data_IF_362429430543
#
_entry.id   IF_362429430543
#
_cell.length_a   1.000
_cell.length_b   1.000
_cell.length_c   1.000
_cell.angle_alpha   90.00
_cell.angle_beta   90.00
_cell.angle_gamma   90.00
#
_symmetry.space_group_name_H-M   'P 1'
#
loop_
_entity.id
_entity.type
_entity.pdbx_description
1 polymer ?
#
# COMPACT_ATOMS: atom_id res chain seq x y z
N UNK A 1 -3.05 -2.21 -21.71
CA UNK A 1 -3.88 -1.24 -20.67
C UNK A 1 -2.40 -0.23 -19.87
N UNK A 2 -1.99 0.96 -20.19
CA UNK A 2 -0.89 0.90 -19.41
C UNK A 2 -0.69 1.32 -17.82
N UNK A 3 0.18 0.50 -17.21
CA UNK A 3 0.96 0.30 -16.21
C UNK A 3 0.47 1.50 -15.57
N UNK A 4 -0.22 1.72 -14.94
CA UNK A 4 -1.00 3.08 -14.09
C UNK A 4 -0.35 2.92 -12.67
N UNK A 5 1.19 3.13 -12.55
CA UNK A 5 2.43 3.11 -11.06
C UNK A 5 2.72 4.49 -11.33
N UNK A 6 2.26 5.17 -9.86
CA UNK A 6 2.53 6.47 -9.63
C UNK A 6 3.44 5.97 -8.72
N UNK A 7 4.64 6.94 -8.60
CA UNK A 7 5.74 6.86 -7.65
C UNK A 7 5.27 8.30 -6.35
N UNK A 8 5.00 7.69 -5.18
CA UNK A 8 4.87 8.39 -4.06
C UNK A 8 6.20 8.53 -3.25
N UNK A 9 6.75 10.05 -3.11
CA UNK A 9 7.70 10.50 -2.51
C UNK A 9 7.28 10.97 -1.30
N UNK A 10 8.04 10.99 -0.11
CA UNK A 10 7.62 11.39 1.40
C UNK A 10 8.82 11.61 2.20
N UNK A 11 8.97 12.69 2.42
CA UNK A 11 10.14 13.05 3.97
C UNK A 11 9.98 12.35 5.16
N UNK A 12 11.07 11.32 5.64
CA UNK A 12 10.72 11.18 7.00
C UNK A 12 12.18 11.35 7.84
N UNK A 13 11.72 11.60 9.36
CA UNK A 13 13.10 11.49 10.26
C UNK A 13 13.77 10.62 9.40
N UNK A 14 14.97 10.33 10.01
CA UNK A 14 16.32 8.85 9.55
C UNK A 14 16.00 8.51 10.62
N UNK A 15 15.48 8.70 11.61
CA UNK A 15 15.67 7.80 12.90
C UNK A 15 14.17 7.08 13.03
N UNK A 16 13.55 8.03 12.65
CA UNK A 16 11.80 6.91 12.07
C UNK A 16 11.77 6.06 10.56
N UNK A 17 12.55 6.45 9.90
CA UNK A 17 13.27 5.99 9.16
C UNK A 17 13.32 4.67 9.11
N UNK A 18 14.75 4.03 10.31
CA UNK A 18 15.03 2.65 10.70
C UNK A 18 14.55 2.31 11.29
N UNK A 19 13.72 3.22 12.24
CA UNK A 19 12.92 1.91 13.48
C UNK A 19 11.69 1.20 12.33
N UNK A 20 11.00 2.01 10.89
CA UNK A 20 10.20 0.98 10.12
C UNK A 20 10.86 0.08 9.79
N UNK A 21 11.94 0.48 8.65
CA UNK A 21 12.90 -0.74 7.89
C UNK A 21 12.80 -1.58 9.27
N UNK A 22 13.50 -1.26 10.16
CA UNK A 22 13.97 -2.47 10.86
C UNK A 22 12.81 -3.69 11.69
N UNK A 23 11.58 -2.96 11.88
CA UNK A 23 10.13 -3.53 12.24
C UNK A 23 9.75 -4.32 11.14
N UNK A 24 9.73 -3.66 9.96
CA UNK A 24 9.04 -4.35 8.59
C UNK A 24 10.00 -5.50 8.39
N UNK A 25 10.99 -5.44 8.29
CA UNK A 25 12.42 -6.79 8.20
C UNK A 25 11.81 -7.87 8.99
N UNK A 26 11.71 -7.80 10.69
CA UNK A 26 11.14 -8.39 11.91
C UNK A 26 10.12 -9.46 11.47
N UNK A 27 9.44 -8.76 10.05
CA UNK A 27 8.24 -9.29 9.77
C UNK A 27 7.75 -10.49 8.37
N UNK A 28 9.16 -10.01 8.19
CA UNK A 28 9.58 -10.74 6.65
C UNK A 28 8.51 -9.46 5.41
N UNK A 29 8.40 -7.88 5.76
CA UNK A 29 7.90 -7.00 5.32
C UNK A 29 8.80 -5.94 4.45
N UNK A 30 8.26 -5.72 3.12
CA UNK A 30 8.74 -4.39 2.51
C UNK A 30 8.05 -3.07 3.13
N UNK A 31 8.97 -1.97 3.54
CA UNK A 31 8.11 -0.70 3.43
C UNK A 31 7.45 -0.33 3.10
N UNK A 32 7.52 -0.40 1.80
CA UNK A 32 6.75 -0.51 0.52
C UNK A 32 5.00 -0.98 0.51
N UNK A 33 5.30 -2.24 1.06
CA UNK A 33 4.04 -3.12 1.27
C UNK A 33 3.24 -2.77 2.44
N UNK A 34 3.95 -2.40 3.53
CA UNK A 34 3.19 -1.88 4.43
C UNK A 34 2.07 -0.66 4.68
N UNK A 35 2.92 0.24 3.60
CA UNK A 35 2.63 1.81 3.66
C UNK A 35 1.47 0.97 2.38
N UNK A 36 1.42 0.58 1.49
CA UNK A 36 0.50 0.80 0.39
C UNK A 36 -0.77 0.15 1.12
N UNK A 37 -0.23 -0.85 2.21
CA UNK A 37 -1.66 -1.54 3.25
C UNK A 37 -2.51 -0.43 3.95
N UNK A 38 -1.45 0.42 4.70
CA UNK A 38 -1.84 2.03 4.97
C UNK A 38 -2.50 2.65 4.36
N UNK A 39 -2.27 2.73 3.36
CA UNK A 39 -2.87 3.94 2.26
C UNK A 39 -4.57 3.07 2.17
N UNK A 40 -4.42 2.23 1.67
CA UNK A 40 -5.45 1.44 1.55
C UNK A 40 -6.73 1.43 2.36
N UNK A 41 -6.05 1.49 4.18
CA UNK A 41 -7.10 1.36 4.80
C UNK A 41 -7.03 2.81 5.52
N UNK A 42 -6.67 3.51 5.13
CA UNK A 42 -6.89 5.13 5.57
C UNK A 42 -7.69 5.78 4.83
N UNK A 43 -7.93 5.48 3.28
CA UNK A 43 -8.93 5.55 2.41
C UNK A 43 -10.38 4.72 2.56
N UNK A 44 -10.23 3.28 2.93
CA UNK A 44 -11.60 2.49 3.38
C UNK A 44 -12.13 3.28 4.63
N UNK A 45 -11.60 3.22 6.06
CA UNK A 45 -11.94 4.60 6.85
C UNK A 45 -12.56 6.02 6.85
N UNK A 46 -11.86 6.02 5.98
CA UNK A 46 -12.66 7.65 5.21
C UNK A 46 -13.32 7.78 4.27
N UNK A 47 -14.05 6.54 3.70
CA UNK A 47 -15.24 6.15 2.90
C UNK A 47 -14.85 6.51 1.66
N UNK A 48 -13.25 6.91 1.36
CA UNK A 48 -12.75 6.95 -0.45
C UNK A 48 -12.28 6.40 -1.12
N UNK A 49 -13.75 5.84 -2.24
CA UNK A 49 -13.57 5.04 -3.02
C UNK A 49 -12.57 5.71 -4.37
N UNK A 50 -11.74 4.57 -5.15
CA UNK A 50 -10.97 5.08 -5.98
C UNK A 50 -11.19 3.88 -7.51
N UNK A 51 -10.59 4.28 -8.71
CA UNK A 51 -11.34 3.70 -9.51
C UNK A 51 -11.10 2.36 -9.92
N UNK A 52 -9.55 1.93 -9.27
CA UNK A 52 -8.71 0.28 -9.23
C UNK A 52 -9.57 0.16 -8.02
N UNK A 53 -10.09 0.15 -6.80
CA UNK A 53 -11.15 -0.99 -6.41
C UNK A 53 -12.05 -1.65 -6.54
N UNK A 54 -12.46 -1.44 -7.97
CA UNK A 54 -13.88 -2.37 -8.57
C UNK A 54 -12.91 -3.36 -9.24
N UNK A 55 -11.68 -3.70 -9.87
CA UNK A 55 -11.32 -4.19 -10.62
C UNK A 55 -10.48 -5.77 -9.94
N UNK A 56 -10.37 -5.23 -8.86
CA UNK A 56 -9.48 -6.54 -7.91
C UNK A 56 -10.63 -7.26 -7.40
N UNK A 57 -12.06 -7.01 -7.64
CA UNK A 57 -12.96 -7.99 -7.24
C UNK A 57 -13.74 -9.29 -8.14
N UNK A 58 -13.30 -8.86 -9.62
CA UNK A 58 -13.82 -9.77 -10.79
C UNK A 58 -13.09 -10.98 -11.32
N UNK A 59 -12.21 -11.36 -10.48
CA UNK A 59 -10.62 -12.41 -10.89
C UNK A 59 -11.29 -13.54 -9.81
N UNK A 60 -11.81 -14.04 -9.48
CA UNK A 60 -12.19 -15.07 -9.31
C UNK A 60 -12.76 -16.13 -9.87
N UNK A 61 -12.36 -17.16 -9.70
CA UNK A 61 -12.19 -18.94 -11.28
C UNK A 61 -13.92 -18.97 -11.34
N UNK A 62 -14.40 -18.80 -12.51
CA UNK A 62 -15.30 -19.73 -12.42
C UNK A 62 -14.94 -21.22 -13.13
N UNK A 63 -15.47 -22.20 -12.92
CA UNK A 63 -16.09 -23.90 -12.89
C UNK A 63 -14.51 -24.06 -13.53
#
# INVERSE_FOLDING_TARGET
MENKTARLTVLIDPAKKKAFEDLCASQDLTPSQVVRQLIRGYLAEHGVSYATQAAGRSSQPQD
#
